data_IF_670493700776
#
_entry.id   IF_670493700776
#
_cell.length_a   1.000
_cell.length_b   1.000
_cell.length_c   1.000
_cell.angle_alpha   90.00
_cell.angle_beta   90.00
_cell.angle_gamma   90.00
#
_symmetry.space_group_name_H-M   'P 1'
#
loop_
_entity.id
_entity.type
_entity.pdbx_description
1 polymer ?
#
# COMPACT_ATOMS: atom_id res chain seq x y z
N UNK A 1 -15.31 5.58 -12.51
CA UNK A 1 -14.50 6.28 -11.91
C UNK A 1 -13.17 4.87 -11.51
N UNK A 2 -11.91 5.28 -10.83
CA UNK A 2 -11.19 5.24 -10.53
C UNK A 2 -10.28 5.49 -9.44
N UNK A 3 -10.65 4.16 -8.42
CA UNK A 3 -9.57 4.82 -7.28
C UNK A 3 -8.19 4.09 -6.90
N UNK A 4 -7.20 4.91 -7.42
CA UNK A 4 -5.95 4.59 -7.14
C UNK A 4 -5.23 4.16 -5.58
N UNK A 5 -6.34 4.47 -4.72
CA UNK A 5 -5.09 3.23 -3.33
C UNK A 5 -6.73 2.77 -2.64
N UNK A 6 -6.39 1.79 -2.73
CA UNK A 6 -7.40 0.97 -2.00
C UNK A 6 -6.78 0.11 -1.17
N UNK A 7 -7.00 -0.89 -0.33
CA UNK A 7 -6.61 -1.94 0.77
C UNK A 7 -7.91 -2.75 0.35
N UNK A 8 -8.21 -3.94 -0.18
CA UNK A 8 -8.87 -4.59 -0.41
C UNK A 8 -9.51 -5.86 0.98
N UNK A 9 -8.39 -5.82 1.54
CA UNK A 9 -8.81 -6.77 3.31
C UNK A 9 -9.24 -5.58 4.04
N UNK A 10 -9.84 -4.34 3.49
CA UNK A 10 -9.98 -3.09 4.70
C UNK A 10 -11.68 -2.84 3.79
N UNK A 11 -12.56 -2.44 4.98
CA UNK A 11 -13.83 -2.08 4.43
C UNK A 11 -14.16 -1.05 4.29
N UNK A 12 -13.51 -0.01 4.47
CA UNK A 12 -13.28 1.23 4.39
C UNK A 12 -14.38 1.95 5.75
N UNK A 13 -14.58 1.45 6.81
CA UNK A 13 -15.22 2.10 8.04
C UNK A 13 -14.08 2.34 9.12
N UNK A 14 -14.40 3.27 9.79
CA UNK A 14 -13.91 4.01 10.97
C UNK A 14 -14.10 3.00 11.56
N UNK A 15 -12.25 3.00 12.94
CA UNK A 15 -12.55 2.06 13.47
C UNK A 15 -12.39 2.92 14.56
N UNK A 16 -13.34 3.13 16.14
CA UNK A 16 -12.58 3.49 17.16
C UNK A 16 -11.87 2.45 18.00
N UNK A 17 -11.01 1.54 17.65
CA UNK A 17 -10.14 0.94 18.55
C UNK A 17 -9.39 0.30 17.83
N UNK A 18 -7.38 0.36 17.95
CA UNK A 18 -6.62 -0.33 17.51
C UNK A 18 -6.86 -1.75 17.94
N UNK A 19 -7.19 -2.10 16.23
CA UNK A 19 -6.88 -3.93 16.32
C UNK A 19 -6.38 -4.34 16.41
N UNK A 20 -5.78 -5.59 17.05
CA UNK A 20 -4.47 -6.73 17.29
C UNK A 20 -4.29 -7.47 15.72
N UNK A 21 -4.06 -6.47 14.33
CA UNK A 21 -4.38 -6.89 13.38
C UNK A 21 -3.50 -7.98 12.71
N UNK A 22 -2.26 -7.90 13.64
CA UNK A 22 -1.26 -9.70 13.76
C UNK A 22 -1.46 -10.18 14.05
N UNK A 23 -2.52 -10.70 15.14
CA UNK A 23 -3.34 -12.31 15.48
C UNK A 23 -4.06 -12.28 14.38
N UNK A 24 -5.25 -11.56 14.05
CA UNK A 24 -5.56 -11.77 12.97
C UNK A 24 -5.37 -12.06 11.89
N UNK A 25 -4.46 -11.27 11.16
CA UNK A 25 -3.86 -11.83 9.99
C UNK A 25 -3.29 -13.02 9.87
N UNK A 26 -3.06 -13.80 11.09
CA UNK A 26 -2.17 -15.18 10.96
C UNK A 26 -3.24 -16.22 11.30
N UNK A 27 -4.44 -15.87 11.86
CA UNK A 27 -5.76 -16.81 11.44
C UNK A 27 -6.22 -16.68 9.98
N UNK A 28 -6.52 -15.47 9.59
CA UNK A 28 -7.14 -15.64 8.31
C UNK A 28 -5.78 -15.99 7.55
N UNK A 29 -4.66 -16.22 7.32
CA UNK A 29 -4.10 -16.64 6.63
C UNK A 29 -3.43 -18.22 6.90
N UNK A 30 -4.13 -18.80 8.06
CA UNK A 30 -3.38 -20.12 8.28
C UNK A 30 -4.18 -21.27 7.57
N UNK A 31 -5.25 -21.53 6.96
CA UNK A 31 -5.54 -22.19 6.41
C UNK A 31 -6.38 -21.89 4.83
N UNK A 32 -6.46 -23.09 4.11
CA UNK A 32 -6.86 -22.57 2.69
C UNK A 32 -8.44 -22.20 2.75
N UNK A 33 -9.17 -22.62 3.52
CA UNK A 33 -10.60 -21.98 3.96
C UNK A 33 -10.48 -20.79 4.55
N UNK A 34 -9.74 -20.76 5.43
CA UNK A 34 -9.60 -19.43 6.02
C UNK A 34 -9.43 -17.92 4.97
N UNK A 35 -8.71 -18.52 4.23
CA UNK A 35 -7.92 -17.85 3.16
C UNK A 35 -9.07 -17.16 1.94
N UNK A 36 -9.94 -18.07 1.89
CA UNK A 36 -11.15 -18.45 0.76
C UNK A 36 -12.36 -17.62 1.40
N UNK A 37 -12.26 -17.48 2.68
CA UNK A 37 -13.28 -16.24 3.41
C UNK A 37 -13.20 -15.10 3.28
N UNK A 38 -11.72 -14.70 3.18
CA UNK A 38 -10.70 -13.45 3.40
C UNK A 38 -11.04 -13.20 2.04
N UNK A 39 -10.79 -13.68 1.02
CA UNK A 39 -11.02 -13.34 -0.29
C UNK A 39 -12.20 -13.28 -0.61
N UNK A 40 -13.44 -13.96 -0.06
CA UNK A 40 -15.10 -13.49 -0.35
C UNK A 40 -15.31 -12.34 0.46
N UNK A 41 -14.43 -11.93 1.88
CA UNK A 41 -14.64 -10.57 2.42
C UNK A 41 -13.87 -9.53 1.19
N UNK A 42 -13.11 -9.63 0.67
CA UNK A 42 -12.41 -8.78 -0.35
C UNK A 42 -12.94 -8.32 -1.52
N UNK A 43 -13.83 -9.28 -2.05
CA UNK A 43 -14.78 -9.53 -2.97
C UNK A 43 -15.62 -8.63 -2.73
N UNK A 44 -16.51 -8.63 -1.50
CA UNK A 44 -17.35 -8.03 -0.99
C UNK A 44 -17.23 -6.46 -1.12
N UNK A 45 -15.93 -6.79 -0.68
CA UNK A 45 -15.86 -4.69 -0.35
C UNK A 45 -15.24 -4.10 -1.29
N UNK A 46 -14.67 -4.71 -2.46
CA UNK A 46 -14.62 -4.58 -4.29
C UNK A 46 -15.76 -4.14 -5.07
N UNK A 47 -17.14 -5.15 -4.37
CA UNK A 47 -18.05 -5.06 -5.33
C UNK A 47 -18.94 -3.58 -4.54
N UNK A 48 -18.96 -3.38 -3.53
CA UNK A 48 -19.11 -1.92 -3.21
C UNK A 48 -18.59 -0.73 -3.47
N UNK A 49 -17.55 -1.03 -3.82
CA UNK A 49 -16.99 0.69 -4.68
C UNK A 49 -17.40 0.10 -6.07
N UNK A 50 -17.69 -0.64 -6.69
CA UNK A 50 -18.51 -1.01 -7.94
C UNK A 50 -19.36 -0.45 -8.36
N UNK A 51 -20.16 -0.98 -7.26
CA UNK A 51 -22.11 -0.44 -7.26
C UNK A 51 -21.83 0.97 -6.61
N UNK A 52 -20.79 1.93 -6.01
CA UNK A 52 -20.56 3.28 -5.98
C UNK A 52 -20.23 3.72 -7.37
N UNK A 53 -20.00 3.29 -8.43
CA UNK A 53 -19.47 3.76 -9.45
C UNK A 53 -17.59 3.60 -9.47
N UNK A 54 -17.13 3.05 -8.87
CA UNK A 54 -15.60 3.21 -8.97
C UNK A 54 -15.50 1.43 -9.43
N UNK A 55 -15.04 1.45 -11.33
CA UNK A 55 -15.09 0.51 -11.65
C UNK A 55 -13.63 0.23 -11.64
N UNK A 56 -12.71 0.71 -11.93
CA UNK A 56 -10.67 0.42 -11.52
C UNK A 56 -10.48 0.74 -9.90
N UNK A 57 -9.79 -0.24 -10.01
CA UNK A 57 -9.41 -0.16 -8.23
C UNK A 57 -7.81 -0.18 -8.45
N UNK A 58 -6.67 0.31 -7.36
CA UNK A 58 -5.11 -0.10 -7.27
C UNK A 58 -5.28 -0.30 -5.71
N UNK A 59 -4.87 -1.55 -5.21
CA UNK A 59 -5.19 -2.34 -4.39
C UNK A 59 -2.88 -2.17 -4.72
N UNK A 60 -2.76 -1.18 -3.19
CA UNK A 60 -1.31 -0.89 -2.81
C UNK A 60 -1.29 -1.48 -1.63
N UNK A 61 -1.75 -2.69 -1.44
CA UNK A 61 -0.78 -3.31 -0.31
C UNK A 61 -2.39 -4.71 0.33
N UNK A 62 -1.96 -5.68 0.14
CA UNK A 62 -2.93 -6.84 0.61
C UNK A 62 -2.19 -7.68 1.55
N UNK A 63 -3.29 -8.70 1.72
CA UNK A 63 -2.72 -9.92 2.59
C UNK A 63 -2.40 -11.11 1.82
N UNK A 64 -1.01 -11.44 2.06
CA UNK A 64 -0.15 -12.50 0.81
C UNK A 64 -0.42 -12.31 -0.74
N UNK A 65 -1.44 -12.96 -1.33
CA UNK A 65 -1.33 -13.19 -2.84
C UNK A 65 -3.01 -12.92 -3.34
N UNK A 66 -3.67 -12.71 -1.98
CA UNK A 66 -5.43 -12.16 -2.32
C UNK A 66 -5.59 -11.74 -2.93
N UNK A 67 -4.81 -10.31 -3.76
CA UNK A 67 -5.29 -9.32 -4.59
C UNK A 67 -5.23 -9.44 -5.89
N UNK A 68 -4.15 -10.31 -6.11
CA UNK A 68 -4.02 -11.03 -7.37
C UNK A 68 -5.06 -12.55 -8.10
N UNK A 69 -5.45 -12.89 -6.44
CA UNK A 69 -6.44 -14.06 -6.65
C UNK A 69 -7.84 -13.62 -7.29
N UNK A 70 -8.02 -12.37 -6.23
CA UNK A 70 -9.06 -11.80 -6.49
C UNK A 70 -9.18 -10.82 -8.24
N UNK A 71 -7.99 -10.62 -8.54
CA UNK A 71 -8.19 -9.83 -9.97
C UNK A 71 -8.10 -11.14 -10.93
N UNK A 72 -7.64 -12.11 -10.82
CA UNK A 72 -8.03 -13.15 -11.85
C UNK A 72 -8.94 -14.01 -11.85
N UNK A 73 -9.54 -13.98 -10.78
CA UNK A 73 -11.14 -14.76 -10.48
C UNK A 73 -12.26 -14.11 -11.45
N UNK A 74 -11.79 -12.36 -11.21
CA UNK A 74 -12.65 -11.53 -12.03
C UNK A 74 -12.19 -11.50 -13.50
N UNK A 75 -10.81 -11.57 -13.80
CA UNK A 75 -10.47 -11.22 -15.48
C UNK A 75 -11.08 -12.54 -15.87
N UNK A 76 -11.42 -14.04 -15.34
CA UNK A 76 -11.51 -15.22 -15.96
C UNK A 76 -13.33 -14.70 -16.26
N UNK A 77 -13.99 -13.87 -15.50
CA UNK A 77 -15.33 -14.28 -15.72
C UNK A 77 -16.05 -15.03 -14.04
N UNK A 78 -15.25 -15.67 -13.83
CA UNK A 78 -15.64 -16.54 -12.32
C UNK A 78 -16.35 -15.18 -11.12
N UNK A 79 -15.74 -14.31 -11.20
CA UNK A 79 -16.38 -13.65 -10.42
C UNK A 79 -16.83 -11.85 -10.89
N UNK A 80 -18.23 -11.45 -10.50
CA UNK A 80 -18.21 -10.11 -11.52
C UNK A 80 -17.23 -9.09 -10.15
N UNK A 81 -17.04 -7.76 -10.75
CA UNK A 81 -16.07 -7.00 -9.81
C UNK A 81 -15.36 -5.87 -10.94
N UNK A 82 -14.82 -5.27 -9.92
CA UNK A 82 -14.21 -3.62 -10.67
C UNK A 82 -12.65 -4.66 -11.33
N UNK A 83 -12.53 -3.40 -12.33
CA UNK A 83 -10.32 -3.88 -12.74
C UNK A 83 -10.15 -3.20 -11.92
N UNK A 84 -8.78 -4.15 -11.06
CA UNK A 84 -7.91 -4.45 -10.01
C UNK A 84 -6.61 -4.85 -10.92
N UNK A 85 -5.77 -3.20 -10.08
CA UNK A 85 -4.39 -3.46 -10.45
C UNK A 85 -4.01 -3.92 -8.93
N UNK A 86 -3.14 -4.82 -8.61
CA UNK A 86 -2.90 -5.72 -7.86
C UNK A 86 -1.15 -5.59 -7.14
N UNK A 87 -0.82 -4.85 -6.08
CA UNK A 87 0.18 -5.05 -5.05
C UNK A 87 0.87 -6.37 -4.61
N UNK A 88 -0.22 -7.21 -4.07
CA UNK A 88 -0.20 -7.75 -2.84
C UNK A 88 0.66 -7.27 -1.96
N UNK A 89 0.97 -8.08 -0.96
CA UNK A 89 1.46 -7.31 0.41
C UNK A 89 2.71 -6.23 0.45
N UNK A 90 2.92 -5.71 0.61
CA UNK A 90 4.09 -4.37 0.69
C UNK A 90 5.20 -4.59 1.15
N UNK A 91 6.13 -4.35 0.69
CA UNK A 91 7.64 -4.56 1.36
C UNK A 91 8.10 -3.23 2.38
N UNK A 92 8.14 -3.65 3.81
CA UNK A 92 8.32 -2.77 4.71
C UNK A 92 9.89 -2.77 5.25
N UNK A 93 10.29 -2.15 6.60
CA UNK A 93 11.21 -3.21 7.35
C UNK A 93 10.71 -3.38 8.45
N UNK A 94 11.29 -3.93 9.45
CA UNK A 94 11.53 -4.51 10.50
C UNK A 94 10.78 -3.04 11.44
N UNK A 95 9.21 -3.18 12.46
CA UNK A 95 9.23 -2.13 13.09
C UNK A 95 8.58 -1.09 11.89
N UNK A 96 8.11 -1.13 11.08
CA UNK A 96 7.65 -0.17 9.90
C UNK A 96 6.14 -0.06 9.63
N UNK A 97 5.39 0.69 8.77
CA UNK A 97 3.76 0.85 9.16
C UNK A 97 3.43 -0.97 8.54
N UNK A 98 2.43 -0.61 9.36
CA UNK A 98 1.87 -1.98 9.06
C UNK A 98 1.96 -3.52 8.89
N UNK A 99 3.40 -3.51 9.48
CA UNK A 99 4.20 -4.82 9.63
C UNK A 99 3.31 -6.08 10.43
N UNK A 100 3.12 -7.27 9.93
CA UNK A 100 2.18 -8.46 10.38
C UNK A 100 1.17 -7.95 9.78
N UNK A 101 0.48 -7.17 9.05
CA UNK A 101 -0.77 -7.29 8.26
C UNK A 101 -0.34 -6.98 6.86
N UNK A 102 -0.92 -5.91 6.05
CA UNK A 102 -0.50 -5.97 5.10
C UNK A 102 1.16 -5.65 4.13
N UNK A 103 1.83 -5.31 5.71
CA UNK A 103 3.07 -5.35 5.13
C UNK A 103 4.74 -6.34 5.56
N UNK A 104 5.20 -7.04 4.75
CA UNK A 104 6.33 -8.12 5.25
C UNK A 104 7.47 -6.86 5.16
N UNK A 105 8.20 -7.02 6.15
CA UNK A 105 9.46 -6.59 6.91
C UNK A 105 10.69 -7.57 6.03
N UNK A 106 11.16 -6.43 5.10
CA UNK A 106 12.70 -7.01 4.75
C UNK A 106 14.00 -7.20 6.08
N UNK A 107 14.53 -8.09 6.08
CA UNK A 107 15.85 -7.91 6.95
C UNK A 107 17.33 -7.03 6.74
N UNK A 108 17.02 -7.13 4.94
CA UNK A 108 18.35 -6.61 4.06
C UNK A 108 17.85 -6.27 2.60
N UNK A 109 18.79 -5.50 1.78
CA UNK A 109 18.70 -4.97 0.76
C UNK A 109 18.16 -6.53 -0.32
N UNK A 110 19.16 -7.69 -0.05
CA UNK A 110 18.67 -8.87 -1.02
C UNK A 110 17.76 -9.31 -0.44
N UNK A 111 17.48 -9.31 0.65
CA UNK A 111 15.79 -9.63 1.24
C UNK A 111 15.04 -8.69 0.69
N UNK A 112 14.69 -7.85 0.42
CA UNK A 112 14.15 -6.52 -0.06
C UNK A 112 13.54 -6.68 -1.86
N UNK A 113 15.32 -7.39 -2.35
CA UNK A 113 14.68 -7.83 -3.80
C UNK A 113 14.43 -8.96 -4.06
N UNK A 114 14.71 -10.01 -3.08
CA UNK A 114 13.79 -11.09 -3.38
C UNK A 114 12.21 -10.79 -3.41
N UNK A 115 11.82 -9.84 -2.24
CA UNK A 115 10.43 -9.98 -2.10
C UNK A 115 9.40 -9.47 -3.26
N UNK A 116 10.50 -8.70 -4.34
CA UNK A 116 10.17 -7.82 -5.60
C UNK A 116 10.12 -9.51 -6.66
N UNK A 117 11.28 -10.02 -6.42
CA UNK A 117 10.97 -11.45 -7.28
C UNK A 117 10.03 -12.42 -6.84
N UNK A 118 9.66 -12.82 -5.58
CA UNK A 118 8.26 -13.31 -5.64
C UNK A 118 7.28 -12.72 -5.81
N UNK A 119 7.05 -11.81 -5.31
CA UNK A 119 5.62 -10.66 -6.07
C UNK A 119 5.90 -10.18 -7.54
N UNK A 120 6.89 -10.21 -8.80
CA UNK A 120 6.83 -10.62 -9.85
C UNK A 120 5.95 -12.15 -10.37
N UNK A 121 6.91 -13.53 -9.41
CA UNK A 121 5.97 -14.52 -9.78
C UNK A 121 4.72 -14.93 -9.46
N UNK A 122 3.73 -14.09 -9.02
CA UNK A 122 2.58 -13.84 -8.62
C UNK A 122 2.00 -13.28 -9.12
N UNK A 123 2.53 -12.88 -10.46
CA UNK A 123 1.92 -11.67 -11.68
C UNK A 123 1.46 -10.52 -11.03
N UNK A 124 2.25 -9.60 -9.70
CA UNK A 124 1.77 -8.58 -9.28
C UNK A 124 1.10 -7.35 -10.45
N UNK A 125 0.80 -6.12 -10.70
CA UNK A 125 0.81 -5.16 -12.00
C UNK A 125 1.83 -4.20 -11.21
N UNK A 126 2.08 -3.83 -10.00
CA UNK A 126 2.82 -2.94 -9.12
C UNK A 126 3.77 -3.36 -8.30
N UNK A 127 4.91 -2.98 -7.53
CA UNK A 127 5.38 -2.88 -6.41
C UNK A 127 4.69 -1.64 -5.23
N UNK A 128 4.76 -2.46 -3.92
CA UNK A 128 4.31 -1.43 -3.06
C UNK A 128 5.08 -1.05 -1.79
N UNK A 129 5.62 -0.09 -1.71
CA UNK A 129 6.84 -0.25 -0.55
C UNK A 129 6.29 0.82 0.70
N UNK A 130 6.36 0.55 2.08
CA UNK A 130 6.33 1.27 3.00
C UNK A 130 7.51 1.94 3.59
N UNK A 131 7.84 2.84 3.11
CA UNK A 131 8.95 3.96 3.63
C UNK A 131 9.19 5.19 5.08
N UNK A 132 8.00 5.15 5.08
CA UNK A 132 8.19 5.80 6.58
C UNK A 132 7.04 5.03 7.21
N UNK A 133 7.00 5.71 8.80
CA UNK A 133 6.04 5.03 9.31
C UNK A 133 4.85 6.05 8.90
N UNK A 134 3.44 5.39 9.51
CA UNK A 134 2.14 6.06 9.25
C UNK A 134 1.53 7.03 10.12
N UNK A 135 0.60 7.17 10.21
CA UNK A 135 -0.15 7.86 11.51
C UNK A 135 -0.87 7.20 12.09
N UNK A 136 -0.81 6.09 11.89
CA UNK A 136 -1.64 4.72 12.88
C UNK A 136 -0.54 4.56 13.90
N UNK A 137 0.73 4.17 13.20
CA UNK A 137 2.14 4.10 13.81
C UNK A 137 2.76 4.93 15.07
N UNK A 138 2.61 6.23 14.40
CA UNK A 138 3.00 7.80 15.24
C UNK A 138 2.46 7.55 16.40
N UNK A 139 3.84 7.52 17.49
CA UNK A 139 3.80 7.70 18.98
C UNK A 139 3.48 8.97 19.65
N UNK A 140 3.88 9.43 19.14
CA UNK A 140 3.96 11.47 19.41
C UNK A 140 2.65 11.89 18.17
N UNK A 141 2.12 12.50 19.04
CA UNK A 141 0.30 13.49 18.02
C UNK A 141 1.38 14.23 17.44
N UNK A 142 0.78 14.52 16.16
CA UNK A 142 1.68 15.69 15.25
C UNK A 142 3.15 14.92 14.29
N UNK A 143 3.59 13.41 15.17
CA UNK A 143 4.97 13.77 14.54
C UNK A 143 5.03 13.19 13.09
N UNK A 144 5.15 13.30 12.20
CA UNK A 144 5.19 13.12 10.46
C UNK A 144 6.01 11.73 10.82
N UNK A 145 5.33 10.83 9.55
CA UNK A 145 5.98 9.47 8.97
C UNK A 145 7.58 9.61 9.25
N UNK A 146 7.84 8.65 10.34
CA UNK A 146 9.87 9.12 10.28
C UNK A 146 10.11 7.91 8.96
N UNK A 147 11.25 8.85 8.61
CA UNK A 147 12.08 7.65 7.00
C UNK A 147 12.32 6.49 8.09
N UNK A 148 12.29 5.16 7.53
CA UNK A 148 11.98 3.88 7.93
C UNK A 148 12.86 3.21 7.26
N UNK A 149 12.68 3.20 5.50
CA UNK A 149 13.52 2.49 4.60
C UNK A 149 14.68 3.34 4.13
N UNK A 150 16.14 2.79 4.11
CA UNK A 150 17.29 3.64 3.79
C UNK A 150 17.02 3.78 1.93
N UNK A 151 17.71 4.68 1.54
CA UNK A 151 18.06 5.13 0.02
C UNK A 151 18.43 3.85 -0.89
N UNK A 152 19.40 2.98 -0.42
CA UNK A 152 19.78 1.87 -1.18
C UNK A 152 18.54 1.43 -0.62
N UNK A 153 18.03 0.64 0.15
CA UNK A 153 17.03 -0.70 -0.35
C UNK A 153 15.87 -0.29 -0.92
N UNK A 154 15.69 0.97 -0.78
CA UNK A 154 14.71 1.79 -2.05
C UNK A 154 14.89 1.83 -3.33
N UNK A 155 16.27 2.11 -3.70
CA UNK A 155 16.42 2.07 -4.88
C UNK A 155 16.93 0.81 -5.68
N UNK A 156 17.39 -0.64 -4.92
CA UNK A 156 17.39 -1.33 -5.39
C UNK A 156 15.89 -1.95 -5.20
N UNK A 157 14.99 -1.94 -4.82
CA UNK A 157 13.40 -2.12 -5.11
C UNK A 157 13.24 -1.85 -6.20
N UNK A 158 13.32 -0.64 -6.89
CA UNK A 158 12.56 -0.16 -7.72
C UNK A 158 13.35 -0.37 -8.89
N UNK A 159 15.01 -0.27 -8.83
CA UNK A 159 15.80 -0.99 -9.92
C UNK A 159 15.39 -2.35 -10.10
N UNK A 160 15.02 -2.93 -9.30
CA UNK A 160 14.91 -4.61 -9.32
C UNK A 160 13.32 -4.22 -9.81
N UNK A 161 12.35 -3.72 -10.20
CA UNK A 161 10.65 -3.49 -10.52
C UNK A 161 10.92 -2.98 -11.04
N UNK A 162 11.56 -2.17 -12.03
CA UNK A 162 11.39 -1.56 -13.61
C UNK A 162 12.34 -2.38 -14.15
N UNK A 163 13.07 -3.21 -14.09
CA UNK A 163 13.49 -4.19 -14.78
C UNK A 163 13.00 -5.59 -15.46
N UNK A 164 11.25 -5.45 -14.20
CA UNK A 164 10.48 -6.46 -14.84
C UNK A 164 9.34 -5.23 -15.51
N UNK A 165 9.39 -3.96 -15.70
CA UNK A 165 8.73 -3.12 -16.14
C UNK A 165 7.52 -2.71 -15.60
N UNK A 166 8.06 -3.18 -14.15
CA UNK A 166 6.39 -3.01 -12.92
C UNK A 166 6.86 -1.60 -12.20
N UNK A 167 5.89 -0.76 -11.89
CA UNK A 167 5.72 0.61 -11.16
C UNK A 167 5.91 0.52 -9.68
N UNK A 168 6.56 1.41 -9.31
CA UNK A 168 6.57 1.29 -7.54
C UNK A 168 5.78 2.71 -7.17
N UNK A 169 4.86 1.85 -6.25
CA UNK A 169 4.09 2.93 -5.42
C UNK A 169 4.72 2.98 -3.49
N UNK A 170 4.47 4.21 -3.16
CA UNK A 170 5.25 3.75 -1.42
C UNK A 170 4.42 4.83 -0.73
N UNK A 171 3.95 4.52 0.25
CA UNK A 171 3.87 4.88 1.59
C UNK A 171 4.74 6.22 2.09
N UNK A 172 4.28 7.14 1.80
CA UNK A 172 5.19 7.92 2.40
C UNK A 172 3.76 9.37 3.00
N UNK A 173 4.81 9.73 4.48
CA UNK A 173 4.04 10.68 5.06
C UNK A 173 5.28 12.11 5.60
N UNK A 174 5.95 12.10 5.08
CA UNK A 174 7.35 13.29 5.71
C UNK A 174 7.31 13.95 4.48
N UNK A 175 8.45 14.72 4.20
CA UNK A 175 8.83 15.80 3.36
C UNK A 175 10.49 14.93 2.94
N UNK A 176 11.18 14.79 3.80
CA UNK A 176 11.71 13.87 3.70
C UNK A 176 11.60 12.27 3.18
N UNK A 177 11.39 11.97 3.84
CA UNK A 177 10.47 10.73 2.91
C UNK A 177 10.15 10.99 1.77
N UNK A 178 9.56 11.37 1.26
CA UNK A 178 8.82 12.34 -0.84
C UNK A 178 10.18 12.06 -1.15
N UNK A 179 11.37 13.27 -0.75
CA UNK A 179 12.62 13.77 -1.79
C UNK A 179 13.27 11.87 -1.56
N UNK A 180 13.75 11.20 -0.95
CA UNK A 180 14.36 10.06 -0.60
C UNK A 180 13.51 9.25 -1.37
N UNK A 181 12.22 9.10 -1.44
CA UNK A 181 11.70 7.68 -2.56
C UNK A 181 11.28 8.39 -4.09
N UNK A 182 11.39 9.72 -4.24
CA UNK A 182 11.15 10.17 -5.44
C UNK A 182 13.04 9.91 -6.74
N UNK A 183 13.78 10.89 -5.65
CA UNK A 183 15.19 10.26 -5.83
C UNK A 183 15.67 8.73 -6.37
N UNK A 184 14.67 7.92 -5.84
CA UNK A 184 15.29 6.78 -5.70
C UNK A 184 14.83 5.93 -6.42
N UNK A 185 14.08 6.45 -7.49
CA UNK A 185 13.01 5.72 -8.28
C UNK A 185 11.54 5.75 -7.84
N UNK A 186 10.90 6.08 -6.89
CA UNK A 186 9.21 5.53 -6.85
C UNK A 186 8.63 6.65 -7.85
N UNK A 187 7.41 5.65 -8.55
CA UNK A 187 6.73 6.24 -9.30
C UNK A 187 5.84 6.92 -8.72
N UNK A 188 4.86 6.29 -7.77
CA UNK A 188 4.18 7.09 -6.97
C UNK A 188 4.25 7.13 -5.66
N UNK A 189 3.61 8.34 -5.15
CA UNK A 189 3.64 8.54 -3.52
C UNK A 189 2.51 8.52 -3.17
N UNK A 190 1.98 8.05 -1.69
CA UNK A 190 0.82 7.69 -1.41
C UNK A 190 0.72 8.25 -0.43
N UNK A 191 -0.92 9.45 0.15
CA UNK A 191 -0.57 10.03 1.02
C UNK A 191 0.21 11.47 0.52
N UNK A 192 1.73 11.45 1.28
CA UNK A 192 2.51 12.65 0.72
C UNK A 192 2.64 13.38 2.14
N UNK A 193 3.16 14.51 1.93
CA UNK A 193 2.89 15.44 2.97
C UNK A 193 2.79 17.13 3.08
N UNK A 194 2.80 18.14 3.68
CA UNK A 194 2.88 19.51 3.13
C UNK A 194 4.56 19.52 2.51
N UNK A 195 4.02 20.17 1.39
CA UNK A 195 5.20 20.04 0.48
C UNK A 195 5.90 21.14 0.08
N UNK A 196 7.43 21.18 -0.16
CA UNK A 196 7.89 23.28 -0.54
C UNK A 196 8.34 22.43 -1.90
N UNK A 197 8.76 23.69 -2.28
CA UNK A 197 9.25 24.08 -3.75
C UNK A 197 10.12 22.68 -4.36
N UNK A 198 11.02 22.86 -3.14
CA UNK A 198 12.15 21.56 -3.55
C UNK A 198 11.26 19.98 -3.48
N UNK A 199 10.40 19.73 -3.01
CA UNK A 199 9.65 18.51 -3.12
C UNK A 199 9.16 18.25 -4.64
N UNK A 200 8.05 19.66 -4.78
CA UNK A 200 7.49 19.23 -6.10
C UNK A 200 8.93 19.77 -7.30
N UNK A 201 9.83 20.01 -7.24
CA UNK A 201 10.84 20.22 -8.01
C UNK A 201 11.30 18.83 -8.73
N UNK A 202 11.33 17.58 -7.36
CA UNK A 202 11.69 16.41 -7.33
C UNK A 202 10.79 15.32 -7.80
N UNK A 203 9.39 15.84 -8.12
CA UNK A 203 8.35 14.95 -8.50
C UNK A 203 8.47 15.25 -9.96
N UNK A 204 8.54 16.93 -10.53
CA UNK A 204 8.96 16.68 -11.83
C UNK A 204 9.88 16.53 -12.50
N UNK A 205 11.31 16.50 -12.45
CA UNK A 205 12.76 15.54 -12.22
C UNK A 205 12.29 14.63 -12.75
N UNK A 206 11.70 13.73 -11.67
CA UNK A 206 11.53 12.45 -11.61
C UNK A 206 10.30 11.74 -12.72
N UNK A 207 9.49 12.71 -12.81
CA UNK A 207 8.10 12.32 -13.37
C UNK A 207 7.26 11.69 -12.52
N UNK A 208 7.11 11.79 -10.86
CA UNK A 208 6.72 10.71 -10.31
C UNK A 208 5.30 11.78 -9.65
N UNK A 209 4.16 10.49 -9.71
CA UNK A 209 2.72 10.86 -8.96
C UNK A 209 2.63 10.88 -7.86
N UNK A 210 1.70 11.87 -7.44
CA UNK A 210 1.46 12.28 -6.31
C UNK A 210 -0.25 11.75 -5.82
N UNK A 211 -0.73 10.52 -4.90
CA UNK A 211 -2.17 10.63 -4.70
C UNK A 211 -2.26 10.52 -3.23
N UNK A 212 -2.94 11.34 -3.29
CA UNK A 212 -3.33 12.39 -2.25
C UNK A 212 -4.10 11.91 -0.84
N UNK A 213 -4.68 10.48 -1.46
CA UNK A 213 -5.89 9.70 -0.43
C UNK A 213 -6.87 10.67 0.39
N UNK A 214 -6.99 11.75 0.44
CA UNK A 214 -7.87 12.51 1.06
C UNK A 214 -8.96 12.16 1.44
N UNK A 215 -9.72 11.03 0.86
CA UNK A 215 -11.42 10.56 1.63
C UNK A 215 -10.72 9.85 2.99
N UNK A 216 -9.56 8.77 3.09
CA UNK A 216 -9.45 8.64 4.54
C UNK A 216 -9.36 9.80 5.53
N UNK A 217 -8.83 10.99 5.15
CA UNK A 217 -8.14 11.64 6.29
C UNK A 217 -9.47 12.60 6.53
N UNK A 218 -10.72 12.66 5.64
CA UNK A 218 -11.55 13.43 6.23
C UNK A 218 -12.60 12.93 7.41
N UNK A 219 -12.77 11.42 7.62
CA UNK A 219 -13.05 11.46 8.85
C UNK A 219 -12.49 11.43 10.35
N UNK A 220 -10.86 11.19 10.12
CA UNK A 220 -10.22 11.81 10.83
C UNK A 220 -10.23 13.03 11.17
N UNK A 221 -10.65 14.10 10.44
CA UNK A 221 -10.49 15.49 10.18
C UNK A 221 -11.59 16.17 10.87
N UNK A 222 -12.79 15.14 10.75
CA UNK A 222 -14.44 16.01 11.58
C UNK A 222 -14.40 15.40 12.92
N UNK A 223 -14.05 13.92 12.95
CA UNK A 223 -14.01 13.61 14.41
C UNK A 223 -13.10 13.96 15.53
N UNK A 224 -11.44 14.19 14.76
CA UNK A 224 -10.64 14.28 15.66
C UNK A 224 -9.25 15.13 14.98
N UNK A 225 -10.08 16.31 15.02
CA UNK A 225 -8.99 17.50 14.17
C UNK A 225 -7.70 17.68 15.52
N UNK A 226 -7.96 17.59 16.36
CA UNK A 226 -6.67 17.90 17.08
C UNK A 226 -5.59 16.65 17.27
N UNK A 227 -6.15 15.56 16.78
CA UNK A 227 -5.31 14.28 16.48
C UNK A 227 -3.75 14.61 15.32
N UNK A 228 -4.92 15.25 13.95
CA UNK A 228 -4.37 16.05 12.71
C UNK A 228 -3.01 16.88 12.77
#
# INVERSE_FOLDING_TARGET
LINLHVHLPAGGKPQNKPMKTTLLTKIALSSAISRELVLKMCHAYAMQGLMAGVTTVRAVGGLDNLDTRLRDKINSGKLDGPRILAANFAIGVPNGHMVGSVTRPAQSVADAVKMVDELKSQNVDLIKLMITGGVMDAKVKGEPGKLMMKADMIKACCDRAHGYGLKVAAHVQSPEGVRCAVENGVDSIEHGSTLTQREIDAFKKHNAVLVCTISPALPMAKFERETL
#
